data_IF_755979707046
#
_entry.id   IF_755979707046
#
_cell.length_a   1.000
_cell.length_b   1.000
_cell.length_c   1.000
_cell.angle_alpha   90.00
_cell.angle_beta   90.00
_cell.angle_gamma   90.00
#
_symmetry.space_group_name_H-M   'P 1'
#
loop_
_entity.id
_entity.type
_entity.pdbx_description
1 polymer ?
#
# COMPACT_ATOMS: atom_id res chain seq x y z
N UNK A 1 -15.61 -19.97 -14.75
CA UNK A 1 -15.55 -19.66 -13.22
C UNK A 1 -17.35 -19.20 -12.84
N UNK A 2 -17.17 -19.51 -11.13
CA UNK A 2 -18.24 -19.25 -10.37
C UNK A 2 -18.75 -17.98 -10.52
N UNK A 3 -17.95 -16.99 -10.80
CA UNK A 3 -18.38 -15.40 -11.11
C UNK A 3 -18.85 -14.94 -12.29
N UNK A 4 -18.83 -15.83 -13.23
CA UNK A 4 -19.16 -15.62 -14.70
C UNK A 4 -20.57 -16.36 -14.59
N UNK A 5 -20.97 -17.66 -14.04
CA UNK A 5 -21.98 -18.38 -13.76
C UNK A 5 -22.77 -17.24 -12.96
N UNK A 6 -22.99 -16.56 -12.10
CA UNK A 6 -23.48 -15.51 -11.21
C UNK A 6 -24.06 -14.29 -11.79
N UNK A 7 -23.28 -13.49 -13.23
CA UNK A 7 -23.38 -12.43 -13.79
C UNK A 7 -24.33 -13.27 -15.23
N UNK A 8 -24.10 -14.61 -15.52
CA UNK A 8 -25.07 -15.21 -16.22
C UNK A 8 -26.52 -15.17 -16.10
N UNK A 9 -26.25 -16.39 -14.91
CA UNK A 9 -27.63 -16.19 -14.04
C UNK A 9 -28.52 -14.92 -13.78
N UNK A 10 -27.70 -13.97 -13.20
CA UNK A 10 -28.36 -12.65 -12.76
C UNK A 10 -29.27 -13.19 -11.41
N UNK A 11 -29.07 -13.91 -10.58
CA UNK A 11 -30.48 -14.06 -9.72
C UNK A 11 -31.23 -13.10 -8.88
N UNK A 12 -29.79 -11.90 -8.50
CA UNK A 12 -30.17 -10.40 -8.13
C UNK A 12 -30.81 -9.42 -8.75
N UNK A 13 -31.99 -9.19 -9.10
CA UNK A 13 -32.60 -8.33 -10.43
C UNK A 13 -32.24 -7.03 -10.52
N UNK A 14 -32.02 -6.48 -9.09
CA UNK A 14 -31.85 -5.08 -8.99
C UNK A 14 -30.30 -4.54 -8.50
N UNK A 15 -29.25 -5.56 -8.49
CA UNK A 15 -28.40 -5.39 -8.25
C UNK A 15 -26.83 -6.26 -8.97
N UNK A 16 -26.27 -5.37 -9.21
CA UNK A 16 -24.95 -6.26 -10.10
C UNK A 16 -23.34 -6.77 -8.86
N UNK A 17 -24.23 -7.51 -9.46
CA UNK A 17 -22.41 -8.45 -8.59
C UNK A 17 -21.40 -8.05 -9.30
N UNK A 18 -19.91 -6.98 -8.66
CA UNK A 18 -18.96 -6.89 -8.59
C UNK A 18 -17.98 -8.28 -8.01
N UNK A 19 -16.88 -8.60 -8.58
CA UNK A 19 -16.01 -9.00 -8.06
C UNK A 19 -14.68 -7.82 -7.30
N UNK A 20 -14.64 -8.00 -6.07
CA UNK A 20 -13.73 -7.18 -5.13
C UNK A 20 -12.51 -8.47 -4.58
N UNK A 21 -11.21 -8.53 -4.92
CA UNK A 21 -10.06 -8.73 -4.36
C UNK A 21 -10.03 -8.80 -2.99
N UNK A 22 -10.03 -9.82 -2.34
CA UNK A 22 -9.99 -10.00 -1.13
C UNK A 22 -8.62 -9.09 0.13
N UNK A 23 -8.20 -8.48 0.90
CA UNK A 23 -7.43 -7.52 1.53
C UNK A 23 -6.55 -8.44 2.00
N UNK A 24 -6.65 -9.75 2.44
CA UNK A 24 -5.75 -10.63 2.92
C UNK A 24 -4.70 -11.15 1.84
N UNK A 25 -5.68 -11.19 0.72
CA UNK A 25 -4.78 -11.80 -0.48
C UNK A 25 -3.92 -10.61 -0.88
N UNK A 26 -4.52 -9.32 -1.12
CA UNK A 26 -3.73 -8.12 -1.59
C UNK A 26 -2.32 -7.57 -0.42
N UNK A 27 -2.79 -7.98 0.75
CA UNK A 27 -1.56 -7.96 1.92
C UNK A 27 -0.58 -9.35 1.74
N UNK A 28 -1.22 -10.42 1.72
CA UNK A 28 -0.04 -11.78 1.01
C UNK A 28 0.70 -11.64 0.01
N UNK A 29 -0.39 -10.84 -1.23
CA UNK A 29 0.92 -10.39 -2.39
C UNK A 29 1.88 -9.56 -2.22
N UNK A 30 1.58 -8.02 -1.62
CA UNK A 30 2.48 -7.15 -1.08
C UNK A 30 3.80 -7.97 -0.57
N UNK A 31 3.60 -8.82 1.15
CA UNK A 31 4.47 -8.75 1.40
C UNK A 31 5.36 -10.11 1.04
N UNK A 32 4.69 -10.85 0.01
CA UNK A 32 5.58 -11.96 -1.01
C UNK A 32 6.59 -10.89 -1.91
N UNK A 33 5.78 -9.88 -2.66
CA UNK A 33 6.77 -9.16 -3.87
C UNK A 33 7.93 -8.72 -2.94
N UNK A 34 7.90 -7.90 -1.67
CA UNK A 34 8.74 -7.30 -0.89
C UNK A 34 10.10 -8.43 -0.77
N UNK A 35 9.53 -9.68 -0.17
CA UNK A 35 10.58 -10.61 0.23
C UNK A 35 11.47 -11.00 -0.89
N UNK A 36 10.50 -11.03 -2.16
CA UNK A 36 11.35 -11.35 -3.59
C UNK A 36 12.49 -10.12 -3.91
N UNK A 37 11.77 -9.17 -3.95
CA UNK A 37 12.83 -8.44 -4.06
C UNK A 37 14.04 -7.51 -2.63
N UNK A 38 14.18 -8.21 -1.82
CA UNK A 38 15.22 -8.23 -0.77
C UNK A 38 16.16 -8.94 -1.04
N UNK A 39 16.01 -10.06 -1.71
CA UNK A 39 16.19 -11.67 -2.56
C UNK A 39 17.04 -11.23 -3.80
N UNK A 40 16.62 -10.74 -4.67
CA UNK A 40 17.07 -10.04 -6.03
C UNK A 40 18.34 -9.53 -5.84
N UNK A 41 19.10 -10.06 -6.54
CA UNK A 41 20.55 -9.55 -6.60
C UNK A 41 20.94 -8.99 -7.56
N UNK A 42 20.18 -9.05 -8.50
CA UNK A 42 19.77 -8.49 -9.74
C UNK A 42 19.35 -6.58 -9.56
N UNK A 43 18.91 -6.37 -8.07
CA UNK A 43 18.12 -5.10 -7.85
C UNK A 43 19.29 -4.33 -6.98
N UNK A 44 19.49 -2.82 -7.34
CA UNK A 44 20.26 -1.83 -6.44
C UNK A 44 21.09 -2.47 -5.48
N UNK A 45 21.86 -1.78 -4.92
CA UNK A 45 22.71 -1.63 -3.26
C UNK A 45 22.16 -2.75 -2.58
N UNK A 46 22.81 -4.10 -2.28
CA UNK A 46 22.69 -5.19 -0.54
C UNK A 46 22.66 -4.08 0.71
N UNK A 47 23.03 -2.91 0.58
CA UNK A 47 22.86 -1.88 1.68
C UNK A 47 21.62 -2.00 1.73
N UNK A 48 20.81 -1.01 0.68
CA UNK A 48 19.53 -0.80 0.39
C UNK A 48 18.33 -2.03 0.81
N UNK A 49 18.82 -3.46 0.34
CA UNK A 49 17.93 -4.07 0.14
C UNK A 49 17.81 -4.59 2.15
N UNK A 50 19.11 -4.52 2.74
CA UNK A 50 19.09 -4.81 4.42
C UNK A 50 18.47 -3.86 4.21
N UNK A 51 17.91 -2.14 4.39
CA UNK A 51 17.24 -1.34 4.62
C UNK A 51 15.68 -1.87 4.54
N UNK A 52 15.30 -2.41 3.87
CA UNK A 52 14.03 -3.10 3.36
C UNK A 52 13.80 -4.12 3.88
N UNK A 53 14.28 -5.48 4.53
CA UNK A 53 14.40 -6.25 4.68
C UNK A 53 14.35 -5.93 6.23
N UNK A 54 14.83 -5.11 6.91
CA UNK A 54 14.97 -4.52 8.26
C UNK A 54 13.42 -3.76 8.67
N UNK A 55 12.87 -3.22 7.14
CA UNK A 55 11.22 -2.26 7.72
C UNK A 55 10.19 -3.09 7.06
N UNK A 56 10.39 -3.93 6.34
CA UNK A 56 9.22 -4.65 5.26
C UNK A 56 8.07 -5.11 6.18
N UNK A 57 8.15 -5.53 7.70
CA UNK A 57 6.87 -5.44 9.02
C UNK A 57 6.47 -4.18 9.01
N UNK A 58 7.39 -3.35 9.24
CA UNK A 58 7.22 -1.49 9.50
C UNK A 58 6.46 -1.32 8.04
N UNK A 59 6.54 -1.52 6.81
CA UNK A 59 6.01 -1.38 5.46
C UNK A 59 4.45 -1.90 5.10
N UNK A 60 4.59 -2.78 5.86
CA UNK A 60 3.15 -3.90 6.18
C UNK A 60 2.24 -3.76 6.87
N UNK A 61 3.00 -2.93 8.11
CA UNK A 61 2.35 -2.07 9.33
C UNK A 61 1.36 -0.96 9.09
N UNK A 62 2.04 0.21 8.03
CA UNK A 62 1.66 1.20 7.49
C UNK A 62 0.93 1.56 6.70
N UNK A 63 0.64 0.34 5.80
CA UNK A 63 -0.48 -0.31 4.93
C UNK A 63 -1.94 -0.76 5.72
N UNK A 64 -1.38 -1.06 6.40
CA UNK A 64 -2.71 -1.93 7.45
C UNK A 64 -3.29 -0.55 8.22
N UNK A 65 -2.60 0.72 8.93
CA UNK A 65 -2.80 1.72 9.74
C UNK A 65 -3.81 2.46 9.15
N UNK A 66 -2.96 2.68 7.25
CA UNK A 66 -3.96 3.49 6.62
C UNK A 66 -5.22 2.77 6.54
N UNK A 67 -5.68 1.97 5.90
CA UNK A 67 -6.72 1.12 5.85
C UNK A 67 -7.63 0.90 6.79
N UNK A 68 -6.78 0.75 7.97
CA UNK A 68 -8.13 1.08 9.44
C UNK A 68 -8.16 2.19 9.86
N UNK A 69 -7.16 2.91 9.86
CA UNK A 69 -8.16 4.28 9.78
C UNK A 69 -9.23 4.76 9.04
N UNK A 70 -8.72 4.86 7.75
CA UNK A 70 -9.82 5.20 6.52
C UNK A 70 -11.31 4.19 6.27
N UNK A 71 -11.22 3.20 7.26
CA UNK A 71 -12.60 2.21 7.22
C UNK A 71 -12.92 3.17 8.22
N UNK A 72 -12.42 3.49 9.67
CA UNK A 72 -13.04 4.02 10.66
C UNK A 72 -13.45 5.47 10.63
N UNK A 73 -13.05 6.42 9.44
CA UNK A 73 -13.77 7.49 9.83
C UNK A 73 -15.43 7.54 9.19
N UNK A 74 -16.05 8.63 9.90
CA UNK A 74 -17.30 8.60 9.34
C UNK A 74 -17.71 9.63 8.11
N UNK A 75 -16.87 9.26 7.31
CA UNK A 75 -16.88 10.28 5.76
C UNK A 75 -17.43 9.16 4.61
N UNK A 76 -17.84 9.91 3.80
CA UNK A 76 -18.41 9.04 2.40
C UNK A 76 -17.31 8.07 1.99
N UNK A 77 -18.21 7.39 1.64
CA UNK A 77 -17.14 5.81 1.20
C UNK A 77 -16.14 6.38 -0.24
N UNK A 78 -16.33 6.88 -1.23
CA UNK A 78 -15.74 7.41 -2.74
C UNK A 78 -14.39 8.41 -1.87
N UNK A 79 -14.68 9.31 -0.79
CA UNK A 79 -13.77 9.65 0.25
C UNK A 79 -12.58 8.90 1.15
N UNK A 80 -13.33 8.04 1.45
CA UNK A 80 -12.29 6.92 2.43
C UNK A 80 -11.75 6.41 1.40
N UNK A 81 -12.20 6.27 0.07
CA UNK A 81 -11.22 5.18 -1.33
C UNK A 81 -10.10 6.28 -1.59
N UNK A 82 -10.55 7.65 -2.07
CA UNK A 82 -9.38 8.73 -2.43
C UNK A 82 -8.37 9.06 -1.27
N UNK A 83 -9.17 9.20 -0.08
CA UNK A 83 -7.87 9.44 0.70
C UNK A 83 -7.25 8.35 1.09
N UNK A 84 -7.45 7.09 0.69
CA UNK A 84 -6.95 5.66 0.99
C UNK A 84 -5.66 5.76 0.07
N UNK A 85 -5.71 6.11 -1.45
CA UNK A 85 -4.83 5.90 -2.28
C UNK A 85 -3.93 6.89 -1.73
N UNK A 86 -4.31 8.30 -1.25
CA UNK A 86 -2.78 9.09 -0.93
C UNK A 86 -2.21 8.44 0.03
N UNK A 87 -2.70 7.99 1.66
CA UNK A 87 -1.98 7.50 2.40
C UNK A 87 -1.13 6.19 1.85
N UNK A 88 -1.43 5.40 1.02
CA UNK A 88 -0.73 4.25 0.77
C UNK A 88 0.48 4.76 -0.04
N UNK A 89 0.42 6.02 -0.81
CA UNK A 89 1.77 6.62 -1.51
C UNK A 89 2.61 7.28 -0.68
N UNK A 90 2.41 7.52 0.71
CA UNK A 90 3.01 8.06 1.35
C UNK A 90 3.71 7.04 2.18
N UNK A 91 3.30 5.97 2.26
CA UNK A 91 3.28 4.53 2.93
C UNK A 91 5.33 3.97 3.25
N UNK A 92 6.03 4.81 2.00
CA UNK A 92 7.37 4.02 1.13
C UNK A 92 8.01 5.18 2.37
N UNK A 93 8.02 7.10 2.45
CA UNK A 93 8.13 8.09 2.66
C UNK A 93 8.04 7.77 4.24
N UNK A 94 7.17 7.61 4.81
CA UNK A 94 6.68 7.37 6.03
C UNK A 94 7.68 6.09 7.16
N UNK A 95 7.92 5.00 5.91
CA UNK A 95 9.30 4.33 6.83
C UNK A 95 10.46 4.22 6.55
N UNK A 96 10.52 5.20 5.84
CA UNK A 96 11.86 5.27 5.45
C UNK A 96 12.71 6.17 5.46
N UNK A 97 11.83 6.95 6.27
CA UNK A 97 11.89 8.42 6.80
C UNK A 97 12.03 9.99 6.12
N UNK A 98 11.61 9.73 5.08
CA UNK A 98 11.55 11.65 4.24
C UNK A 98 9.45 11.76 5.16
N UNK A 99 8.78 11.05 5.78
CA UNK A 99 8.02 11.84 6.41
C UNK A 99 7.13 12.78 5.44
N UNK A 100 7.17 12.43 4.45
CA UNK A 100 6.72 13.52 3.38
C UNK A 100 4.92 14.54 3.97
N UNK A 101 4.14 13.48 3.74
CA UNK A 101 2.29 13.61 4.45
C UNK A 101 2.30 13.28 5.54
N UNK A 102 2.94 12.97 6.74
CA UNK A 102 3.12 12.79 7.77
C UNK A 102 2.26 13.53 9.02
N UNK A 103 2.99 14.87 8.75
CA UNK A 103 2.48 16.19 9.31
C UNK A 103 1.10 16.82 9.35
N UNK A 104 0.75 16.16 7.59
CA UNK A 104 -0.44 16.30 7.39
C UNK A 104 -1.53 15.77 8.26
N UNK A 105 -1.45 14.52 7.79
CA UNK A 105 -1.88 13.51 8.15
C UNK A 105 -2.18 12.94 9.60
N UNK A 106 -1.26 13.01 9.86
CA UNK A 106 -1.30 13.20 11.81
C UNK A 106 -1.67 11.64 12.54
N UNK A 107 -2.14 10.53 11.85
CA UNK A 107 -2.42 9.42 12.87
C UNK A 107 -1.58 8.47 12.16
N UNK A 108 -0.35 8.67 11.53
CA UNK A 108 0.63 7.98 11.18
C UNK A 108 1.86 7.90 11.98
N UNK A 109 2.39 9.31 12.65
CA UNK A 109 3.13 9.65 13.16
C UNK A 109 3.38 11.33 13.50
N UNK A 110 3.55 11.60 14.42
CA UNK A 110 4.09 13.07 14.39
C UNK A 110 5.64 13.84 14.43
N UNK A 111 6.22 12.46 13.32
CA UNK A 111 7.78 13.33 12.81
C UNK A 111 7.52 14.04 11.64
N UNK A 112 8.06 15.37 11.55
CA UNK A 112 8.75 16.47 10.46
C UNK A 112 8.66 16.10 9.37
N UNK A 113 8.91 16.26 8.12
CA UNK A 113 9.26 15.93 6.95
C UNK A 113 10.90 16.24 6.87
N UNK A 114 11.43 14.89 6.93
CA UNK A 114 13.38 15.18 6.53
C UNK A 114 13.46 15.35 5.19
N UNK A 115 14.31 16.32 4.48
CA UNK A 115 14.31 16.56 3.24
C UNK A 115 15.74 15.54 3.26
N UNK A 116 16.43 15.37 3.70
CA UNK A 116 18.19 15.00 3.59
C UNK A 116 18.39 14.07 4.28
N UNK A 117 19.20 13.01 4.26
CA UNK A 117 19.74 11.74 4.68
C UNK A 117 18.82 11.00 5.31
N UNK A 118 17.27 11.01 4.72
CA UNK A 118 16.77 9.93 4.64
C UNK A 118 17.20 8.44 4.02
N UNK A 119 16.58 7.21 4.36
CA UNK A 119 17.30 5.65 3.72
C UNK A 119 15.76 6.06 2.00
N UNK A 120 15.03 6.90 2.00
CA UNK A 120 14.48 7.15 0.82
C UNK A 120 14.80 8.17 -0.30
N UNK A 121 15.80 8.94 0.21
CA UNK A 121 16.86 9.56 -0.82
C UNK A 121 17.56 8.35 -1.20
N UNK A 122 18.40 7.88 -0.50
CA UNK A 122 19.16 6.58 -1.12
C UNK A 122 18.43 6.01 -2.42
N UNK A 123 17.14 5.49 -1.85
CA UNK A 123 16.10 4.34 -2.65
C UNK A 123 15.97 4.91 -3.69
N UNK A 124 15.79 6.63 -3.86
CA UNK A 124 15.11 7.04 -5.58
C UNK A 124 15.95 6.93 -5.92
N UNK A 125 17.16 7.00 -6.27
CA UNK A 125 18.74 6.50 -7.13
C UNK A 125 18.48 5.18 -7.31
N UNK A 126 17.46 4.47 -7.38
CA UNK A 126 17.90 2.64 -7.59
C UNK A 126 16.52 2.42 -7.77
N UNK A 127 17.01 1.42 -8.94
CA UNK A 127 15.74 0.77 -9.04
C UNK A 127 14.71 -0.04 -7.67
N UNK A 128 15.26 -0.05 -6.68
CA UNK A 128 14.44 -0.67 -5.22
C UNK A 128 12.91 -0.11 -4.95
N UNK A 129 13.49 1.51 -5.36
CA UNK A 129 12.19 2.37 -5.34
C UNK A 129 11.19 2.24 -5.91
N UNK A 130 11.28 2.09 -7.46
CA UNK A 130 10.55 2.06 -8.26
C UNK A 130 9.78 1.06 -8.54
N UNK A 131 10.72 -0.54 -7.76
CA UNK A 131 10.29 -1.59 -7.25
C UNK A 131 9.20 -1.31 -6.39
N UNK A 132 9.04 -0.49 -5.46
CA UNK A 132 9.03 -0.67 -4.17
C UNK A 132 7.22 0.28 -4.38
N UNK A 133 6.92 0.94 -5.01
CA UNK A 133 6.18 1.69 -5.62
C UNK A 133 5.55 1.41 -6.42
N UNK A 134 5.92 0.25 -7.29
CA UNK A 134 5.03 -0.62 -7.82
C UNK A 134 4.29 -1.56 -7.17
N UNK A 135 4.79 -1.77 -6.08
CA UNK A 135 4.03 -2.72 -5.16
C UNK A 135 3.06 -2.07 -4.25
N UNK A 136 3.10 -0.79 -4.08
CA UNK A 136 2.10 0.15 -3.65
C UNK A 136 0.98 0.39 -4.86
N UNK A 137 1.83 0.27 -5.75
CA UNK A 137 0.49 1.10 -7.24
C UNK A 137 -0.67 -0.13 -6.76
N UNK A 138 -0.30 -1.31 -6.85
CA UNK A 138 -0.89 -2.63 -7.10
C UNK A 138 -2.22 -2.24 -5.91
N UNK A 139 -1.65 -1.78 -4.72
CA UNK A 139 -2.81 -1.16 -3.46
C UNK A 139 -3.72 -0.22 -3.84
N UNK A 140 -3.09 0.61 -4.61
CA UNK A 140 -3.58 1.87 -4.77
C UNK A 140 -4.95 1.77 -5.86
N UNK A 141 -4.70 0.76 -6.72
CA UNK A 141 -5.58 0.29 -7.87
C UNK A 141 -6.85 -0.29 -7.08
N UNK A 142 -6.25 -1.48 -6.10
CA UNK A 142 -7.30 -2.15 -5.12
C UNK A 142 -7.37 -0.93 -4.12
N UNK A 143 -7.46 -0.01 -4.00
CA UNK A 143 -8.04 0.70 -2.43
C UNK A 143 -9.37 0.88 -2.44
N UNK A 144 -10.38 0.39 -3.56
CA UNK A 144 -11.61 0.12 -2.80
C UNK A 144 -11.90 -1.18 -2.40
N UNK A 145 -11.17 -2.39 -2.87
CA UNK A 145 -11.59 -3.61 -2.00
C UNK A 145 -10.91 -3.41 -1.07
N UNK A 146 -10.22 -2.94 -0.75
CA UNK A 146 -9.27 -2.84 0.62
C UNK A 146 -10.48 -1.98 2.00
N UNK A 147 -11.25 -0.93 1.43
CA UNK A 147 -12.06 -0.58 2.25
C UNK A 147 -13.40 -1.33 2.65
N UNK A 148 -13.92 -1.86 1.61
CA UNK A 148 -14.88 -2.55 1.74
C UNK A 148 -15.07 -4.55 2.47
N UNK A 149 -13.77 -4.57 2.61
CA UNK A 149 -13.86 -5.72 3.79
C UNK A 149 -13.94 -5.56 5.11
#
# INVERSE_FOLDING_TARGET
SCYKKILDTNPYESVVVEKIECKNHLLRNFSRKIRELIKDTSSGPLILRKKIQQNQLRLRWAVCKAISFRKSEPIQFQEKVNNLKKDLGNCISHVFGEHKDCAALKYFCDAAPIAHGSVVTDLKHTDLHEKLESFINVLVHHARSLIHD
#
